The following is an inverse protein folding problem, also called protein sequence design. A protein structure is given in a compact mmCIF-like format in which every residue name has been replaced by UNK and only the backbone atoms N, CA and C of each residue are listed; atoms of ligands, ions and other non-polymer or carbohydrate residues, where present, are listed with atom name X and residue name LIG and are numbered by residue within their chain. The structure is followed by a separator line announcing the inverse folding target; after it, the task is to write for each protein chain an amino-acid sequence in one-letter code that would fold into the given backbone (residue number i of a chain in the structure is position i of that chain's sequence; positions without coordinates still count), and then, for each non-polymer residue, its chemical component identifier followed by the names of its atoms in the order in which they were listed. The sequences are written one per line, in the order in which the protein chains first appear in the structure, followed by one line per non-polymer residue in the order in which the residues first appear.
data_IF_779556976872
#
_entry.id   IF_779556976872
#
_cell.length_a   1.000
_cell.length_b   1.000
_cell.length_c   1.000
_cell.angle_alpha   90.00
_cell.angle_beta   90.00
_cell.angle_gamma   90.00
#
_symmetry.space_group_name_H-M   'P 1'
#
loop_
_entity.id
_entity.type
_entity.pdbx_description
1 polymer ?
#
# COMPACT_ATOMS: atom_id res chain seq x y z
N UNK A 1 0.51 -0.96 23.53
CA UNK A 1 1.91 -0.82 23.92
C UNK A 1 3.12 -0.77 22.82
N UNK A 2 3.70 0.38 23.07
CA UNK A 2 4.39 0.83 21.57
C UNK A 2 6.00 -0.04 21.75
N UNK A 3 5.87 -1.14 21.33
CA UNK A 3 6.76 -2.38 20.84
C UNK A 3 7.86 -1.47 20.06
N UNK A 4 7.96 -0.33 19.06
CA UNK A 4 8.65 0.31 18.09
C UNK A 4 10.19 1.04 19.11
N UNK A 5 9.32 1.47 20.34
CA UNK A 5 10.29 1.90 21.15
C UNK A 5 11.38 1.34 21.80
N UNK A 6 10.41 -0.23 22.57
CA UNK A 6 11.08 -1.29 22.94
C UNK A 6 12.51 -1.91 21.90
N UNK A 7 11.63 -1.84 20.78
CA UNK A 7 13.08 -2.24 19.96
C UNK A 7 13.81 -0.93 19.48
N UNK A 8 13.75 -0.33 19.91
CA UNK A 8 14.63 1.29 19.28
C UNK A 8 15.45 1.12 20.44
N UNK A 9 15.26 0.79 21.82
CA UNK A 9 15.67 0.66 23.71
C UNK A 9 16.50 -0.80 23.24
N UNK A 10 16.43 -1.93 21.98
CA UNK A 10 16.97 -3.33 22.33
C UNK A 10 18.63 -3.33 22.20
N UNK A 11 19.44 -4.11 22.83
CA UNK A 11 20.33 -4.29 22.31
C UNK A 11 20.90 -4.59 20.47
N UNK A 12 19.56 -4.94 20.03
CA UNK A 12 19.81 -5.14 18.57
C UNK A 12 19.70 -4.47 17.64
N UNK A 13 19.56 -3.16 18.29
CA UNK A 13 19.08 -2.25 17.36
C UNK A 13 20.19 -1.60 16.07
N UNK A 14 21.23 -1.84 16.59
CA UNK A 14 21.77 -1.98 14.96
C UNK A 14 21.64 -2.91 14.22
N UNK A 15 21.88 -3.90 14.53
CA UNK A 15 21.75 -5.27 13.95
C UNK A 15 20.31 -5.57 13.18
N UNK A 16 19.65 -4.99 13.87
CA UNK A 16 17.91 -4.61 12.87
C UNK A 16 17.95 -3.64 12.10
N UNK A 17 18.93 -2.43 12.20
CA UNK A 17 19.01 -1.53 11.12
C UNK A 17 19.81 -1.82 10.11
N UNK A 18 20.55 -2.85 10.31
CA UNK A 18 21.61 -3.37 8.99
C UNK A 18 21.01 -4.39 8.43
N UNK A 19 20.33 -4.90 9.35
CA UNK A 19 19.06 -6.54 8.60
C UNK A 19 18.08 -5.65 7.58
N UNK A 20 17.45 -4.40 7.88
CA UNK A 20 16.85 -3.76 7.41
C UNK A 20 17.37 -3.75 6.08
N UNK A 21 18.53 -2.82 5.51
CA UNK A 21 19.05 -2.35 4.56
C UNK A 21 19.85 -3.70 3.78
N UNK A 22 19.81 -4.59 4.31
CA UNK A 22 20.30 -6.01 3.68
C UNK A 22 19.27 -6.68 3.31
N UNK A 23 17.84 -6.52 3.81
CA UNK A 23 16.52 -6.98 3.53
C UNK A 23 16.32 -6.53 2.22
N UNK A 24 15.89 -5.14 1.87
CA UNK A 24 16.08 -4.55 1.28
C UNK A 24 16.78 -4.22 0.22
N UNK A 25 17.85 -4.56 -0.01
CA UNK A 25 18.49 -4.54 -1.00
C UNK A 25 18.34 -5.78 -1.60
N UNK A 26 18.48 -6.79 -0.92
CA UNK A 26 18.14 -8.22 -1.42
C UNK A 26 16.81 -8.32 -1.93
N UNK A 27 15.60 -7.82 -1.68
CA UNK A 27 14.30 -7.36 -2.46
C UNK A 27 14.48 -6.83 -3.30
N UNK A 28 15.37 -5.56 -3.77
CA UNK A 28 15.28 -4.94 -4.62
C UNK A 28 15.73 -5.62 -6.24
N UNK A 29 17.12 -6.18 -5.86
CA UNK A 29 17.80 -7.29 -6.85
C UNK A 29 16.78 -8.60 -7.48
N UNK A 30 15.80 -8.98 -6.46
CA UNK A 30 14.92 -10.40 -6.34
C UNK A 30 13.91 -9.63 -7.40
N UNK A 31 13.64 -8.46 -6.99
CA UNK A 31 11.81 -7.69 -7.87
C UNK A 31 12.60 -7.31 -8.99
N UNK A 32 13.62 -6.97 -9.47
CA UNK A 32 14.17 -6.65 -10.62
C UNK A 32 14.04 -5.55 -11.41
N UNK A 33 13.57 -4.09 -10.33
CA UNK A 33 13.10 -2.70 -10.37
C UNK A 33 14.28 -2.19 -9.99
N UNK A 34 15.70 -2.21 -9.95
CA UNK A 34 16.92 -1.52 -9.92
C UNK A 34 16.95 -0.42 -10.90
N UNK A 35 16.36 -0.66 -12.12
CA UNK A 35 16.44 0.20 -12.96
C UNK A 35 15.29 1.43 -12.75
N UNK A 36 14.28 1.05 -11.52
CA UNK A 36 13.25 2.15 -11.72
C UNK A 36 13.80 3.05 -10.57
N UNK A 37 14.79 2.70 -10.02
CA UNK A 37 15.25 3.91 -8.77
C UNK A 37 16.15 4.17 -9.13
N UNK A 38 16.09 6.07 -9.11
CA UNK A 38 17.45 6.87 -8.84
C UNK A 38 18.13 6.39 -7.42
N UNK A 39 18.94 5.78 -7.25
CA UNK A 39 19.64 5.23 -5.86
C UNK A 39 19.30 6.36 -4.18
N UNK A 40 19.06 7.86 -4.75
CA UNK A 40 19.12 8.76 -4.36
C UNK A 40 17.82 9.28 -3.70
N UNK A 41 16.56 8.17 -4.13
CA UNK A 41 15.78 8.82 -3.97
C UNK A 41 14.62 7.16 -2.62
N UNK A 42 15.85 6.22 -2.16
CA UNK A 42 15.66 5.66 -1.20
C UNK A 42 16.38 5.99 0.01
N UNK A 43 14.99 6.15 1.24
CA UNK A 43 15.35 6.68 2.28
C UNK A 43 15.34 5.53 3.35
N UNK A 44 17.19 5.29 4.05
CA UNK A 44 17.22 4.21 4.59
C UNK A 44 16.82 4.36 6.03
N UNK A 45 16.39 5.75 6.86
CA UNK A 45 15.61 5.53 7.59
C UNK A 45 14.22 5.12 7.45
N UNK A 46 13.75 5.62 6.69
CA UNK A 46 12.24 4.88 5.81
C UNK A 46 12.02 3.28 6.24
N UNK A 47 13.40 2.84 5.85
CA UNK A 47 13.32 1.22 5.63
C UNK A 47 13.51 0.86 6.58
N UNK A 48 14.30 1.23 7.57
CA UNK A 48 14.57 0.79 8.91
C UNK A 48 12.99 1.17 10.00
N UNK A 49 12.59 1.98 9.43
CA UNK A 49 11.04 2.21 10.02
C UNK A 49 9.94 1.28 10.03
N UNK A 50 10.08 0.97 8.34
CA UNK A 50 9.02 -0.18 7.63
C UNK A 50 9.50 -1.71 8.79
N UNK A 51 10.52 -1.69 8.66
CA UNK A 51 11.06 -3.18 9.05
C UNK A 51 10.61 -2.92 10.93
N UNK A 52 11.38 -1.81 11.51
CA UNK A 52 10.33 -2.19 12.81
C UNK A 52 9.22 -2.07 13.34
N UNK A 53 8.61 -1.14 12.33
CA UNK A 53 7.09 -1.52 12.30
C UNK A 53 6.79 -2.80 11.98
N UNK A 54 6.86 -3.83 10.76
CA UNK A 54 6.23 -5.04 10.47
C UNK A 54 6.95 -6.07 11.99
N UNK A 55 7.87 -5.71 12.45
CA UNK A 55 9.04 -6.33 13.43
C UNK A 55 7.29 -6.14 15.07
N UNK A 56 7.63 -4.85 15.07
CA UNK A 56 6.86 -4.26 16.64
C UNK A 56 4.97 -4.96 16.03
N UNK A 57 4.63 -5.32 14.99
CA UNK A 57 3.33 -5.75 14.64
C UNK A 57 3.41 -7.31 14.91
N UNK A 58 4.17 -7.71 14.53
CA UNK A 58 4.70 -9.39 15.01
C UNK A 58 4.48 -9.69 15.96
N UNK A 59 5.36 -8.35 17.05
CA UNK A 59 5.40 -8.87 18.63
C UNK A 59 4.36 -9.18 18.91
N UNK A 60 3.58 -7.56 18.45
CA UNK A 60 2.22 -7.72 19.29
C UNK A 60 1.05 -9.14 19.05
N UNK A 61 1.24 -9.38 17.68
CA UNK A 61 0.31 -10.24 17.43
C UNK A 61 1.10 -11.66 18.35
N UNK A 62 2.02 -11.94 18.27
CA UNK A 62 2.85 -12.98 19.17
C UNK A 62 1.78 -12.94 20.54
N UNK A 63 1.94 -11.56 20.97
CA UNK A 63 1.92 -11.47 22.59
C UNK A 63 0.00 -11.76 22.92
N UNK A 64 -1.22 -11.56 21.62
CA UNK A 64 -2.43 -12.36 21.68
C UNK A 64 -2.54 -13.49 21.67
N UNK A 65 -1.12 -14.29 21.28
CA UNK A 65 -1.58 -16.12 21.09
C UNK A 65 -1.57 -16.92 22.20
N UNK A 66 -2.31 -17.84 22.08
CA UNK A 66 -2.44 -18.76 23.15
C UNK A 66 -0.83 -19.35 23.95
N UNK A 67 -0.71 -19.63 25.02
CA UNK A 67 0.36 -20.07 25.87
C UNK A 67 1.06 -21.15 25.39
N UNK A 68 0.17 -22.68 24.93
CA UNK A 68 0.07 -23.65 24.01
C UNK A 68 0.77 -23.30 23.00
N UNK A 69 0.53 -22.13 21.96
CA UNK A 69 1.52 -21.78 20.61
C UNK A 69 2.57 -21.53 20.97
N UNK A 70 2.77 -20.54 21.59
CA UNK A 70 4.02 -19.98 22.72
C UNK A 70 5.00 -20.91 23.05
N UNK A 71 4.46 -22.22 23.81
CA UNK A 71 5.08 -23.23 24.10
C UNK A 71 5.79 -24.16 23.42
N UNK A 72 5.85 -24.01 21.81
CA UNK A 72 5.86 -24.56 20.76
C UNK A 72 7.15 -24.20 20.47
N UNK A 73 8.46 -24.80 21.03
CA UNK A 73 9.98 -24.77 20.11
C UNK A 73 9.74 -24.00 18.67
N UNK A 74 10.05 -23.09 18.55
CA UNK A 74 10.77 -22.13 17.44
C UNK A 74 9.22 -21.86 16.89
N UNK A 75 8.82 -21.65 17.52
CA UNK A 75 6.95 -21.40 16.63
C UNK A 75 7.20 -19.72 16.86
N UNK A 76 7.82 -19.07 17.63
CA UNK A 76 7.27 -17.54 17.91
C UNK A 76 8.44 -17.42 17.02
N UNK A 77 9.39 -17.69 16.61
CA UNK A 77 10.64 -17.44 15.25
C UNK A 77 9.86 -17.49 14.09
N UNK A 78 9.32 -18.97 13.87
CA UNK A 78 9.20 -19.35 12.64
C UNK A 78 7.55 -18.35 12.28
N UNK A 79 6.90 -17.74 13.47
CA UNK A 79 5.49 -16.80 13.05
C UNK A 79 6.46 -15.06 12.87
N UNK A 80 7.29 -14.82 13.22
CA UNK A 80 8.26 -13.57 13.15
C UNK A 80 8.75 -13.39 11.90
N UNK A 81 9.73 -14.52 11.76
CA UNK A 81 10.18 -14.59 10.47
C UNK A 81 9.18 -14.22 8.79
N UNK A 82 8.23 -15.38 8.91
CA UNK A 82 7.37 -15.42 8.12
C UNK A 82 6.13 -14.13 8.03
N UNK A 83 6.07 -13.74 9.23
CA UNK A 83 5.09 -12.63 9.10
C UNK A 83 6.18 -11.56 8.89
N UNK A 84 7.09 -11.21 9.15
CA UNK A 84 7.78 -9.59 8.61
C UNK A 84 8.41 -10.05 8.00
N UNK A 85 8.88 -10.92 6.61
CA UNK A 85 9.03 -11.28 5.32
C UNK A 85 7.53 -11.31 4.65
N UNK A 86 6.08 -11.86 4.80
CA UNK A 86 4.93 -11.40 4.11
C UNK A 86 4.80 -9.68 3.87
N UNK A 87 4.97 -9.26 5.38
CA UNK A 87 4.49 -7.55 5.40
C UNK A 87 5.24 -6.71 4.87
N UNK A 88 6.98 -6.96 4.61
CA UNK A 88 7.76 -6.03 3.81
C UNK A 88 7.25 -6.68 2.47
N UNK A 89 7.05 -7.50 2.10
CA UNK A 89 6.93 -7.58 0.53
C UNK A 89 5.73 -7.06 0.39
N UNK A 90 4.70 -6.60 0.29
CA UNK A 90 3.68 -6.64 1.09
C UNK A 90 3.51 -5.12 0.45
N UNK A 91 4.60 -4.81 1.62
CA UNK A 91 4.57 -2.64 1.94
C UNK A 91 5.45 -2.76 0.74
N UNK A 92 6.72 -2.51 0.49
CA UNK A 92 7.94 -2.66 -0.46
C UNK A 92 7.51 -3.39 -1.52
N UNK A 93 6.56 -3.65 -2.06
CA UNK A 93 6.26 -4.03 -3.87
C UNK A 93 4.74 -3.02 -4.01
N UNK A 94 3.73 -2.67 -3.00
CA UNK A 94 2.97 -1.54 -2.89
C UNK A 94 3.77 0.25 -3.50
N UNK A 95 4.56 0.25 -2.16
CA UNK A 95 5.28 1.45 -2.30
C UNK A 95 6.12 1.95 -3.45
N UNK A 96 7.03 1.20 -4.34
CA UNK A 96 8.26 0.86 -4.76
C UNK A 96 7.84 0.66 -6.19
N UNK A 97 7.03 -0.60 -6.54
CA UNK A 97 6.52 -0.85 -7.56
C UNK A 97 4.54 -0.49 -7.64
N UNK A 98 4.14 -0.75 -7.53
CA UNK A 98 2.46 -0.56 -7.73
C UNK A 98 2.50 1.02 -7.44
N UNK A 99 2.64 1.92 -6.42
CA UNK A 99 2.23 3.54 -6.38
C UNK A 99 2.80 4.50 -7.57
N UNK A 100 3.84 3.74 -8.22
CA UNK A 100 4.90 3.85 -9.32
C UNK A 100 4.30 3.71 -10.59
N UNK A 101 3.14 2.96 -10.95
CA UNK A 101 2.34 2.54 -12.23
C UNK A 101 1.52 3.60 -12.59
N UNK A 102 1.43 4.02 -13.93
CA UNK A 102 0.31 4.91 -13.85
C UNK A 102 -0.57 4.73 -13.80
N UNK A 103 -1.32 3.69 -13.53
CA UNK A 103 -2.57 2.96 -13.10
C UNK A 103 -2.99 3.31 -11.81
N UNK A 104 -2.08 2.95 -10.63
CA UNK A 104 -2.28 3.76 -9.76
C UNK A 104 -2.29 5.04 -9.21
N UNK A 105 -1.63 5.92 -10.21
CA UNK A 105 -1.69 7.54 -10.30
C UNK A 105 -2.97 7.93 -10.66
N UNK A 106 -3.46 7.57 -12.18
CA UNK A 106 -4.75 7.46 -12.57
C UNK A 106 -6.07 7.41 -11.16
N UNK A 107 -6.05 5.82 -10.90
CA UNK A 107 -6.66 5.76 -9.82
C UNK A 107 -6.83 6.62 -8.44
N UNK A 108 -5.68 6.97 -7.78
CA UNK A 108 -5.80 8.01 -6.87
C UNK A 108 -6.17 9.23 -6.79
N UNK A 109 -5.85 9.61 -8.52
CA UNK A 109 -6.43 10.61 -8.80
C UNK A 109 -8.23 11.22 -9.00
N UNK A 110 -8.63 10.08 -9.84
CA UNK A 110 -9.58 9.77 -10.08
C UNK A 110 -10.65 9.51 -8.45
N UNK A 111 -9.89 9.26 -7.87
CA UNK A 111 -10.09 8.16 -5.96
C UNK A 111 -10.39 9.87 -5.77
N UNK A 112 -9.64 10.74 -5.39
CA UNK A 112 -9.31 12.33 -5.10
C UNK A 112 -10.41 12.95 -5.41
N UNK A 113 -10.46 13.07 -7.06
CA UNK A 113 -10.95 13.63 -7.36
C UNK A 113 -13.23 13.29 -7.14
N UNK A 114 -13.25 12.47 -7.01
CA UNK A 114 -14.61 11.73 -6.21
C UNK A 114 -14.80 12.47 -4.96
N UNK A 115 -13.47 12.39 -4.07
CA UNK A 115 -13.97 12.90 -2.35
C UNK A 115 -13.70 14.55 -2.33
N UNK A 116 -12.87 15.32 -3.42
CA UNK A 116 -13.20 16.58 -3.53
C UNK A 116 -14.76 16.57 -4.04
N UNK A 117 -15.30 16.35 -4.96
CA UNK A 117 -16.72 16.29 -5.25
C UNK A 117 -17.27 16.52 -4.00
N UNK A 118 -17.14 14.86 -3.14
CA UNK A 118 -18.45 14.49 -2.91
C UNK A 118 -18.33 16.43 -1.37
N UNK A 119 -17.10 16.37 -1.01
CA UNK A 119 -17.15 17.76 -0.27
C UNK A 119 -16.90 19.22 -0.36
N UNK A 120 -17.46 19.37 -2.15
CA UNK A 120 -17.70 20.44 -2.28
C UNK A 120 -18.70 20.22 -3.39
N UNK A 121 -20.06 19.88 -2.90
CA UNK A 121 -21.03 20.15 -4.14
C UNK A 121 -21.56 21.33 -5.23
N UNK A 122 -20.97 22.24 -4.47
CA UNK A 122 -21.64 22.88 -5.50
C UNK A 122 -20.53 23.89 -6.59
N UNK A 123 -18.92 23.07 -6.55
CA UNK A 123 -18.34 22.81 -7.49
C UNK A 123 -18.53 21.86 -8.60
N UNK A 124 -19.51 20.36 -8.35
CA UNK A 124 -19.64 19.20 -8.93
C UNK A 124 -20.87 20.28 -9.89
N UNK A 125 -21.28 21.18 -9.14
CA UNK A 125 -22.61 21.48 -9.80
C UNK A 125 -22.37 22.57 -11.29
N UNK A 126 -20.99 23.02 -10.88
CA UNK A 126 -20.35 23.86 -12.19
C UNK A 126 -19.50 22.61 -12.96
N UNK A 127 -19.56 21.83 -12.98
CA UNK A 127 -18.60 20.69 -13.64
C UNK A 127 -20.00 20.04 -14.61
N UNK A 128 -20.91 20.07 -13.96
CA UNK A 128 -22.37 19.39 -14.73
C UNK A 128 -22.52 20.66 -15.44
N UNK A 129 -22.88 21.99 -15.47
CA UNK A 129 -22.89 23.02 -16.41
C UNK A 129 -22.04 23.31 -17.51
N UNK A 130 -20.80 22.79 -17.22
CA UNK A 130 -19.59 22.48 -18.17
C UNK A 130 -19.73 20.96 -19.06
N UNK A 131 -20.28 20.58 -18.38
CA UNK A 131 -20.78 18.91 -19.17
C UNK A 131 -21.19 19.45 -19.96
N UNK A 132 -23.06 19.59 -19.66
CA UNK A 132 -24.11 20.12 -20.13
C UNK A 132 -23.66 20.75 -21.57
N UNK A 133 -22.87 21.77 -20.97
CA UNK A 133 -22.76 22.77 -22.13
C UNK A 133 -21.82 22.18 -23.43
N UNK A 134 -20.82 21.26 -23.18
CA UNK A 134 -19.78 20.62 -24.30
C UNK A 134 -20.67 19.14 -24.64
N UNK A 135 -21.78 18.78 -24.12
CA UNK A 135 -22.55 17.73 -24.57
C UNK A 135 -23.56 18.22 -25.58
N UNK A 136 -24.04 19.26 -25.33
CA UNK A 136 -24.78 20.56 -26.19
C UNK A 136 -24.51 20.89 -26.97
N UNK A 137 -22.89 21.24 -27.54
CA UNK A 137 -22.24 21.97 -28.51
C UNK A 137 -22.27 20.60 -29.45
N UNK A 138 -22.64 21.06 -31.08
CA UNK A 138 -22.38 20.33 -32.02
C UNK A 138 -21.09 20.33 -32.25
N UNK A 139 -20.67 19.31 -32.63
CA UNK A 139 -19.40 18.81 -32.70
C UNK A 139 -18.89 20.04 -34.16
N UNK A 140 -17.69 20.85 -33.87
CA UNK A 140 -16.57 20.64 -34.85
C UNK A 140 -15.31 20.75 -34.36
N UNK A 141 -14.92 21.02 -32.64
CA UNK A 141 -13.35 21.11 -32.45
C UNK A 141 -12.87 20.43 -31.58
N UNK A 142 -13.79 19.22 -31.14
CA UNK A 142 -13.10 18.46 -29.72
C UNK A 142 -13.33 17.15 -29.82
N UNK A 143 -12.12 16.79 -30.83
CA UNK A 143 -11.27 15.33 -30.59
C UNK A 143 -10.55 14.99 -29.74
N UNK A 144 -11.53 14.83 -28.68
CA UNK A 144 -11.09 13.65 -27.61
C UNK A 144 -11.07 12.23 -28.07
N UNK A 145 -10.25 12.62 -28.71
CA UNK A 145 -10.10 10.57 -28.87
C UNK A 145 -9.65 10.17 -27.62
N UNK A 146 -11.02 9.44 -26.68
CA UNK A 146 -10.69 8.88 -25.35
C UNK A 146 -10.66 7.79 -25.59
N UNK A 147 -8.77 7.47 -25.54
CA UNK A 147 -8.99 5.85 -25.27
C UNK A 147 -9.54 5.32 -23.86
N UNK A 148 -10.00 6.81 -23.23
CA UNK A 148 -11.19 6.33 -21.87
C UNK A 148 -12.15 5.64 -22.88
N UNK A 149 -12.54 4.51 -22.83
CA UNK A 149 -13.85 3.56 -23.16
C UNK A 149 -14.74 3.86 -21.89
N UNK A 150 -14.82 5.49 -21.71
CA UNK A 150 -16.13 5.83 -20.79
C UNK A 150 -17.72 6.68 -21.52
N UNK A 151 -18.47 5.66 -21.32
CA UNK A 151 -19.40 6.24 -22.01
C UNK A 151 -20.32 6.95 -21.36
N UNK A 152 -20.28 8.36 -21.09
CA UNK A 152 -20.78 9.26 -20.46
C UNK A 152 -22.23 9.42 -20.59
N UNK A 153 -22.92 9.07 -21.79
CA UNK A 153 -24.13 9.15 -22.49
C UNK A 153 -25.20 8.63 -21.63
N UNK A 154 -24.92 8.13 -20.75
CA UNK A 154 -26.16 7.16 -19.50
C UNK A 154 -26.36 8.25 -18.21
N UNK A 155 -26.15 9.73 -18.19
CA UNK A 155 -26.86 10.12 -16.91
C UNK A 155 -27.90 10.81 -18.05
N UNK A 156 -28.88 10.06 -17.34
CA UNK A 156 -30.35 10.83 -18.07
C UNK A 156 -30.45 12.04 -17.37
N UNK A 157 -30.63 13.35 -17.66
CA UNK A 157 -30.38 14.63 -17.57
C UNK A 157 -31.64 15.56 -16.87
N UNK A 158 -32.75 14.41 -16.65
CA UNK A 158 -33.60 14.88 -15.81
C UNK A 158 -34.09 15.75 -14.27
N UNK A 159 -33.04 15.74 -13.85
CA UNK A 159 -33.00 16.45 -12.47
C UNK A 159 -31.18 16.60 -11.86
N UNK A 160 -30.76 17.71 -11.30
CA UNK A 160 -29.29 18.21 -11.06
C UNK A 160 -28.59 17.15 -9.74
N UNK A 161 -29.89 16.65 -8.59
CA UNK A 161 -29.82 15.99 -7.64
C UNK A 161 -29.92 14.49 -7.95
N UNK A 162 -30.42 13.78 -9.30
CA UNK A 162 -29.76 12.83 -9.49
C UNK A 162 -28.53 12.70 -10.67
N UNK A 163 -27.85 13.74 -11.15
CA UNK A 163 -26.92 13.47 -11.97
C UNK A 163 -25.56 13.77 -10.38
N UNK A 164 -25.62 14.34 -9.75
CA UNK A 164 -24.51 14.18 -8.66
C UNK A 164 -24.65 12.94 -8.04
N UNK A 165 -26.25 12.57 -7.60
CA UNK A 165 -25.71 10.75 -6.55
C UNK A 165 -25.10 9.91 -7.72
N UNK A 166 -25.83 9.82 -9.06
CA UNK A 166 -25.12 8.94 -10.22
C UNK A 166 -23.83 9.37 -10.56
N UNK A 167 -23.40 9.97 -10.63
CA UNK A 167 -22.11 10.72 -10.45
C UNK A 167 -21.01 10.33 -10.28
N UNK A 168 -21.72 10.05 -9.04
CA UNK A 168 -20.66 10.09 -7.61
C UNK A 168 -20.84 8.42 -7.36
N UNK A 169 -22.08 8.04 -7.47
CA UNK A 169 -21.87 6.41 -7.57
C UNK A 169 -21.05 5.57 -8.69
N UNK A 170 -21.17 6.52 -9.67
CA UNK A 170 -20.44 5.86 -11.33
C UNK A 170 -18.65 6.16 -10.58
N UNK A 171 -18.29 7.30 -10.24
CA UNK A 171 -16.87 7.37 -10.00
C UNK A 171 -16.42 6.47 -8.84
N UNK A 172 -16.98 6.40 -7.65
CA UNK A 172 -16.79 5.76 -6.90
C UNK A 172 -16.73 3.82 -7.00
N UNK A 173 -17.59 3.61 -8.04
CA UNK A 173 -17.96 2.07 -8.51
C UNK A 173 -16.68 1.87 -9.12
N UNK A 174 -16.30 2.80 -10.49
CA UNK A 174 -15.06 2.80 -11.01
C UNK A 174 -13.43 3.06 -10.56
N UNK A 175 -13.82 3.89 -9.06
CA UNK A 175 -12.27 3.83 -8.47
C UNK A 175 -12.55 2.56 -8.01
N UNK A 176 -13.17 1.61 -7.36
CA UNK A 176 -13.48 0.44 -6.72
C UNK A 176 -12.61 -0.81 -7.59
N UNK A 177 -13.13 -0.56 -8.56
CA UNK A 177 -13.11 -1.47 -10.06
C UNK A 177 -11.74 -1.29 -10.28
N UNK A 178 -11.12 -0.33 -10.35
CA UNK A 178 -9.07 -0.03 -10.53
C UNK A 178 -8.56 -0.46 -9.54
N UNK A 179 -8.95 0.31 -8.31
CA UNK A 179 -8.45 -0.46 -7.35
C UNK A 179 -8.43 -2.05 -6.57
N UNK A 180 -9.21 -2.83 -7.23
CA UNK A 180 -9.32 -4.21 -7.15
C UNK A 180 -8.48 -4.64 -8.40
N UNK A 181 -8.42 -4.03 -9.14
CA UNK A 181 -7.38 -5.12 -10.74
C UNK A 181 -6.15 -4.55 -10.29
N UNK A 182 -6.03 -3.10 -9.55
CA UNK A 182 -4.34 -2.57 -9.21
C UNK A 182 -3.85 -3.66 -8.21
N UNK A 183 -4.96 -4.20 -6.89
CA UNK A 183 -4.73 -5.15 -5.92
C UNK A 183 -4.52 -6.59 -6.59
N UNK A 184 -4.70 -7.28 -7.76
CA UNK A 184 -4.90 -8.41 -8.74
C UNK A 184 -3.25 -8.60 -9.38
N UNK A 185 -2.70 -7.31 -9.06
CA UNK A 185 -1.75 -7.43 -9.84
C UNK A 185 -1.04 -8.54 -9.27
N UNK A 186 -0.56 -9.40 -10.14
CA UNK A 186 0.18 -11.06 -9.75
C UNK A 186 0.58 -10.99 -8.49
N UNK A 187 0.63 -12.10 -7.65
CA UNK A 187 1.42 -12.91 -6.67
C UNK A 187 2.19 -12.69 -7.00
N UNK A 188 3.28 -11.94 -7.05
CA UNK A 188 4.70 -11.61 -7.35
C UNK A 188 5.03 -12.84 -6.54
N UNK A 189 6.29 -13.21 -7.18
CA UNK A 189 6.97 -14.59 -6.09
C UNK A 189 7.63 -13.42 -4.82
N UNK A 190 7.55 -14.50 -4.10
CA UNK A 190 8.06 -13.45 -3.03
C UNK A 190 9.40 -13.02 -2.99
N UNK A 191 9.65 -11.54 -3.50
CA UNK A 191 11.11 -11.27 -3.65
C UNK A 191 12.19 -11.04 -2.48
N UNK A 192 11.07 -10.65 -1.38
CA UNK A 192 11.65 -10.41 0.12
C UNK A 192 12.71 -11.57 0.37
N UNK A 193 14.37 -11.70 0.69
CA UNK A 193 15.16 -12.24 1.13
C UNK A 193 14.61 -12.96 2.83
N UNK A 194 14.93 -14.38 2.91
CA UNK A 194 14.72 -14.82 4.51
C UNK A 194 14.92 -14.02 5.65
N UNK A 195 13.82 -13.91 6.46
CA UNK A 195 14.57 -12.77 7.76
C UNK A 195 15.48 -13.51 8.85
N UNK A 196 15.05 -15.37 8.63
CA UNK A 196 15.71 -16.44 8.95
C UNK A 196 17.47 -16.23 8.68
N UNK A 197 17.71 -15.68 7.58
CA UNK A 197 18.98 -15.81 7.23
C UNK A 197 20.00 -14.52 7.60
N UNK A 198 19.20 -13.62 8.28
CA UNK A 198 20.06 -12.04 8.90
C UNK A 198 19.76 -12.11 10.71
N UNK A 199 18.61 -12.87 10.79
CA UNK A 199 18.50 -12.91 12.34
C UNK A 199 18.43 -14.36 12.82
N UNK A 200 19.18 -14.71 13.56
CA UNK A 200 19.09 -16.21 14.44
C UNK A 200 17.81 -16.73 15.11
N UNK A 201 17.31 -17.41 15.63
CA UNK A 201 16.20 -17.59 16.68
C UNK A 201 16.83 -17.15 18.50
N UNK A 202 17.88 -16.90 18.75
CA UNK A 202 18.18 -16.59 19.54
C UNK A 202 18.14 -15.23 19.86
N UNK A 203 18.63 -14.50 18.75
CA UNK A 203 18.36 -12.81 18.23
C UNK A 203 17.16 -12.64 18.72
N UNK A 204 16.07 -13.66 18.13
CA UNK A 204 14.45 -12.82 18.09
C UNK A 204 14.16 -13.44 19.50
N UNK A 205 14.50 -14.50 20.22
CA UNK A 205 14.29 -14.73 21.40
C UNK A 205 14.43 -13.59 22.50
N UNK A 206 16.22 -13.26 22.29
CA UNK A 206 16.26 -12.26 23.10
C UNK A 206 15.61 -10.75 22.99
N UNK A 207 14.82 -10.73 21.57
CA UNK A 207 13.85 -9.22 20.87
C UNK A 207 12.95 -9.32 21.89
N UNK A 208 12.34 -10.75 21.58
CA UNK A 208 11.03 -10.79 22.50
C UNK A 208 10.62 -10.63 24.10
N UNK A 209 11.90 -11.14 24.95
CA UNK A 209 12.57 -11.15 26.19
C UNK A 209 12.58 -9.12 26.50
N UNK A 210 13.53 -8.66 25.83
CA UNK A 210 13.53 -7.49 25.84
C UNK A 210 11.68 -6.52 25.57
N UNK A 211 11.06 -7.30 25.00
CA UNK A 211 9.72 -7.00 24.59
C UNK A 211 8.60 -7.27 25.91
N UNK A 212 9.16 -8.22 26.20
CA UNK A 212 8.54 -8.82 27.61
C UNK A 212 7.34 -9.40 27.38
N UNK A 213 7.65 -10.36 26.08
CA UNK A 213 6.40 -10.67 25.19
C UNK A 213 6.44 -12.87 25.96
N UNK A 214 7.49 -12.97 25.99
CA UNK A 214 7.91 -14.54 26.23
C UNK A 214 7.45 -14.50 27.98
#
# INVERSE_FOLDING_TARGET
MDYKQKIAASSLIFKIRRTASALFSGWLDNSGCNDLFHHDAIDDDLIVNDFTECLSIAIDEIKTKSKEQKDIFGWAYGFLCGFVEGALHTKWHFRYVVQRTEEYKYTTFFHSLYKYFDLKPDLLEQVHILYEYYLNQDSEEVLWRSECGVDFGKFDIGDSTQFRDKFLAYMRAESMKRFANILQVKKSDNFCPRVSDYLTQKEIERLLDDCRVL
#
